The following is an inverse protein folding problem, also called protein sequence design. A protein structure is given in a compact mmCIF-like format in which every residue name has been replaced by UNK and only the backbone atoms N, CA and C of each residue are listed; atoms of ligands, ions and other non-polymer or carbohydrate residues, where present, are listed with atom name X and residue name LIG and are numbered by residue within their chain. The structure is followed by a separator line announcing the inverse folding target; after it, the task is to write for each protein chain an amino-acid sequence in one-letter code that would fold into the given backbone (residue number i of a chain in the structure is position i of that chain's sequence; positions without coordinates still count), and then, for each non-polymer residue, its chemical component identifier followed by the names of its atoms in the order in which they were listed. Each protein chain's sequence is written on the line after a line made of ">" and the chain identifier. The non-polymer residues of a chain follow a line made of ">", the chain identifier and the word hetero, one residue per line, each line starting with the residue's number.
data_IF_889797426083
#
_entry.id   IF_889797426083
#
_cell.length_a   1.000
_cell.length_b   1.000
_cell.length_c   1.000
_cell.angle_alpha   90.00
_cell.angle_beta   90.00
_cell.angle_gamma   90.00
#
_symmetry.space_group_name_H-M   'P 1'
#
loop_
_entity.id
_entity.type
_entity.pdbx_description
1 polymer ?
#
# COMPACT_ATOMS: atom_id res chain seq x y z
N UNK A 1 -48.40 31.24 -23.23
CA UNK A 1 -47.14 30.70 -22.92
C UNK A 1 -46.21 29.74 -22.54
N UNK A 2 -46.85 28.78 -22.99
CA UNK A 2 -46.41 27.41 -22.54
C UNK A 2 -45.99 26.43 -23.75
N UNK A 3 -45.21 26.75 -25.47
CA UNK A 3 -45.05 26.35 -26.20
C UNK A 3 -43.62 26.63 -26.88
N UNK A 4 -42.58 27.78 -26.25
CA UNK A 4 -41.58 27.78 -26.53
C UNK A 4 -40.56 27.21 -25.99
N UNK A 5 -40.91 26.41 -24.75
CA UNK A 5 -39.96 25.80 -24.42
C UNK A 5 -39.17 24.10 -24.67
N UNK A 6 -40.34 23.83 -25.48
CA UNK A 6 -39.73 22.22 -26.14
C UNK A 6 -39.41 22.23 -27.51
N UNK A 7 -38.85 23.68 -27.94
CA UNK A 7 -37.87 23.82 -29.54
C UNK A 7 -36.93 23.85 -29.11
N UNK A 8 -35.82 24.11 -27.76
CA UNK A 8 -34.16 23.95 -27.67
C UNK A 8 -33.51 23.12 -27.39
N UNK A 9 -34.37 22.42 -26.82
CA UNK A 9 -33.38 20.74 -26.59
C UNK A 9 -33.05 19.81 -27.53
N UNK A 10 -33.38 20.35 -28.90
CA UNK A 10 -33.44 19.35 -29.97
C UNK A 10 -32.36 19.07 -31.20
N UNK A 11 -30.92 20.34 -30.71
CA UNK A 11 -30.41 20.86 -31.28
C UNK A 11 -28.88 20.13 -31.08
N UNK A 12 -28.71 19.13 -30.20
CA UNK A 12 -27.93 18.47 -30.55
C UNK A 12 -28.16 16.81 -29.81
N UNK A 13 -29.02 16.48 -30.96
CA UNK A 13 -29.76 14.55 -30.26
C UNK A 13 -29.11 14.17 -31.60
N UNK A 14 -28.52 13.64 -31.57
CA UNK A 14 -28.52 12.58 -33.25
C UNK A 14 -29.42 11.96 -33.74
N UNK A 15 -29.33 11.95 -34.77
CA UNK A 15 -30.60 12.04 -35.80
C UNK A 15 -31.29 10.64 -35.54
N UNK A 16 -30.69 9.62 -34.91
CA UNK A 16 -31.18 8.25 -34.30
C UNK A 16 -32.08 8.46 -33.15
N UNK A 17 -32.21 9.51 -32.48
CA UNK A 17 -32.78 9.81 -31.49
C UNK A 17 -33.68 10.76 -31.10
N UNK A 18 -34.45 11.28 -32.70
CA UNK A 18 -35.88 11.90 -32.71
C UNK A 18 -36.98 11.34 -32.46
N UNK A 19 -37.41 10.23 -32.93
CA UNK A 19 -38.23 9.66 -32.46
C UNK A 19 -38.16 9.16 -31.07
N UNK A 20 -39.21 8.83 -29.98
CA UNK A 20 -39.70 8.15 -28.87
C UNK A 20 -39.16 6.69 -28.37
N UNK A 21 -38.68 6.14 -29.93
CA UNK A 21 -38.17 5.14 -29.44
C UNK A 21 -36.47 5.03 -29.71
N UNK A 22 -36.34 5.76 -30.30
CA UNK A 22 -34.63 6.40 -30.63
C UNK A 22 -34.34 6.52 -29.22
N UNK A 23 -34.96 7.81 -28.43
CA UNK A 23 -34.60 8.36 -27.58
C UNK A 23 -34.45 7.50 -26.59
N UNK A 24 -35.20 6.92 -26.26
CA UNK A 24 -35.50 5.70 -25.55
C UNK A 24 -34.25 4.61 -25.91
N UNK A 25 -33.85 3.84 -26.59
CA UNK A 25 -33.13 3.26 -26.96
C UNK A 25 -31.25 4.11 -26.82
N UNK A 26 -31.39 5.70 -26.96
CA UNK A 26 -29.97 6.26 -27.21
C UNK A 26 -29.79 5.91 -25.58
N UNK A 27 -30.42 6.52 -24.99
CA UNK A 27 -30.41 6.91 -23.20
C UNK A 27 -30.32 5.44 -22.55
N UNK A 28 -31.03 4.45 -22.71
CA UNK A 28 -30.96 2.90 -22.28
C UNK A 28 -29.30 2.51 -22.96
N UNK A 29 -28.40 2.75 -23.80
CA UNK A 29 -27.69 2.60 -24.45
C UNK A 29 -26.31 2.87 -23.07
N UNK A 30 -26.56 4.29 -23.36
CA UNK A 30 -26.19 5.07 -22.19
C UNK A 30 -25.80 4.71 -20.48
N UNK A 31 -27.15 4.28 -20.67
CA UNK A 31 -26.63 3.91 -19.16
C UNK A 31 -26.38 2.59 -18.85
N UNK A 32 -26.27 1.93 -20.17
CA UNK A 32 -25.79 0.03 -20.15
C UNK A 32 -24.07 0.67 -20.09
N UNK A 33 -23.84 1.33 -20.78
CA UNK A 33 -22.60 1.73 -20.37
C UNK A 33 -21.81 2.09 -19.19
N UNK A 34 -22.72 3.08 -18.62
CA UNK A 34 -22.30 3.82 -17.54
C UNK A 34 -22.43 2.92 -16.37
N UNK A 35 -23.11 1.69 -16.23
CA UNK A 35 -23.56 0.84 -15.33
C UNK A 35 -21.78 -0.19 -15.56
N UNK A 36 -21.74 -0.50 -16.57
CA UNK A 36 -20.28 -1.28 -16.98
C UNK A 36 -19.00 -0.34 -16.50
N UNK A 37 -19.08 0.68 -16.84
CA UNK A 37 -17.88 1.56 -16.32
C UNK A 37 -17.85 1.68 -14.80
N UNK A 38 -19.17 1.82 -14.04
CA UNK A 38 -19.19 1.69 -12.96
C UNK A 38 -18.91 0.37 -12.21
N UNK A 39 -19.10 -0.59 -12.57
CA UNK A 39 -18.33 -2.01 -12.15
C UNK A 39 -17.05 -1.79 -12.19
N UNK A 40 -16.64 -1.31 -13.24
CA UNK A 40 -15.04 -1.72 -13.65
C UNK A 40 -14.12 -0.85 -12.59
N UNK A 41 -15.10 0.38 -12.38
CA UNK A 41 -14.30 1.25 -10.78
C UNK A 41 -14.46 0.58 -9.88
N UNK A 42 -15.21 -0.05 -9.82
CA UNK A 42 -15.19 -1.00 -8.57
C UNK A 42 -14.43 -1.44 -8.26
N UNK A 43 -14.28 -2.12 -9.36
CA UNK A 43 -13.80 -3.44 -8.92
C UNK A 43 -11.78 -3.53 -9.09
N UNK A 44 -11.51 -2.20 -9.74
CA UNK A 44 -9.87 -1.09 -9.76
C UNK A 44 -9.90 -0.87 -8.09
N UNK A 45 -11.21 -0.17 -7.77
CA UNK A 45 -11.17 0.05 -6.37
C UNK A 45 -10.81 -0.77 -4.73
N UNK A 46 -11.44 -1.81 -5.36
CA UNK A 46 -10.96 -3.44 -4.37
C UNK A 46 -9.54 -3.54 -4.49
N UNK A 47 -9.40 -3.96 -5.50
CA UNK A 47 -7.87 -4.15 -6.38
C UNK A 47 -6.32 -2.99 -5.43
N UNK A 48 -7.00 -1.90 -5.64
CA UNK A 48 -6.48 -0.94 -4.77
C UNK A 48 -6.00 -0.99 -3.18
N UNK A 49 -7.19 -1.23 -3.07
CA UNK A 49 -7.64 -1.61 -0.85
C UNK A 49 -6.93 -2.47 -0.63
N UNK A 50 -6.79 -4.21 -1.46
CA UNK A 50 -5.74 -4.80 -0.93
C UNK A 50 -4.28 -4.96 -0.93
N UNK A 51 -4.15 -4.37 -2.34
CA UNK A 51 -2.30 -3.73 -2.42
C UNK A 51 -2.19 -2.85 -1.43
N UNK A 52 -3.19 -1.97 -0.55
CA UNK A 52 -2.60 -1.26 0.39
C UNK A 52 -2.70 -2.02 2.16
N UNK A 53 -3.48 -2.94 1.45
CA UNK A 53 -3.26 -3.99 3.34
C UNK A 53 -1.82 -4.57 2.70
N UNK A 54 -1.59 -4.87 1.47
CA UNK A 54 -0.22 -5.89 1.45
C UNK A 54 1.08 -4.60 1.94
N UNK A 55 0.95 -3.61 0.91
CA UNK A 55 2.03 -2.98 1.33
C UNK A 55 2.04 -2.25 3.23
N UNK A 56 0.92 -2.39 3.73
CA UNK A 56 1.01 -2.22 5.06
C UNK A 56 1.54 -3.46 5.83
N UNK A 57 1.52 -4.30 5.42
CA UNK A 57 1.43 -5.34 6.58
C UNK A 57 3.30 -5.46 6.30
N UNK A 58 3.81 -5.72 4.67
CA UNK A 58 5.13 -5.49 4.28
C UNK A 58 5.84 -4.21 5.30
N UNK A 59 5.42 -3.30 5.11
CA UNK A 59 5.56 -2.33 6.09
C UNK A 59 5.89 -2.25 7.48
N UNK A 60 4.98 -2.52 8.31
CA UNK A 60 5.03 -3.47 9.62
C UNK A 60 6.26 -3.97 9.95
N UNK A 61 6.06 -4.97 8.52
CA UNK A 61 7.40 -6.33 9.06
C UNK A 61 8.24 -5.75 8.65
N UNK A 62 8.75 -5.05 8.06
CA UNK A 62 9.97 -4.46 7.89
C UNK A 62 10.23 -3.04 9.05
N UNK A 63 9.57 -2.62 9.74
CA UNK A 63 9.90 -1.87 10.89
C UNK A 63 10.25 -2.72 12.29
N UNK A 64 9.44 -3.92 12.39
CA UNK A 64 10.25 -4.89 13.39
C UNK A 64 11.44 -5.38 12.82
N UNK A 65 11.75 -5.61 11.57
CA UNK A 65 13.30 -6.15 11.37
C UNK A 65 14.26 -4.81 11.32
N UNK A 66 13.54 -3.32 11.23
CA UNK A 66 14.52 -2.52 11.66
C UNK A 66 15.02 -1.86 13.14
N UNK A 67 13.41 -2.39 14.11
CA UNK A 67 13.90 -2.37 15.56
C UNK A 67 14.40 -3.63 15.92
N UNK A 68 14.48 -4.68 15.42
CA UNK A 68 15.82 -5.81 16.32
C UNK A 68 16.83 -5.36 15.25
N UNK A 69 17.10 -4.98 14.33
CA UNK A 69 18.31 -4.61 13.80
C UNK A 69 19.34 -3.45 14.99
N UNK A 70 18.47 -2.71 15.22
CA UNK A 70 19.12 -1.83 16.24
C UNK A 70 18.71 -1.71 17.75
N UNK A 71 18.28 -2.96 18.06
CA UNK A 71 18.49 -3.90 19.28
C UNK A 71 20.11 -4.37 19.44
N UNK A 72 20.30 -5.03 18.23
CA UNK A 72 21.50 -5.75 17.94
C UNK A 72 22.86 -5.35 18.03
N UNK A 73 22.71 -4.26 17.26
CA UNK A 73 23.55 -2.94 17.58
C UNK A 73 23.74 -2.53 18.68
N UNK A 74 22.84 -1.96 19.48
CA UNK A 74 22.75 -1.77 21.02
C UNK A 74 23.57 -2.55 21.57
N UNK A 75 23.36 -3.87 22.09
CA UNK A 75 24.01 -5.08 22.94
C UNK A 75 25.35 -4.81 22.30
N UNK A 76 25.90 -5.08 20.93
CA UNK A 76 26.92 -5.50 20.35
C UNK A 76 27.71 -4.22 20.71
N UNK A 77 27.78 -3.40 21.13
CA UNK A 77 28.27 -1.58 21.27
C UNK A 77 28.83 -2.37 22.55
N UNK A 78 27.72 -2.72 23.71
CA UNK A 78 27.95 -3.29 24.99
C UNK A 78 29.18 -4.16 25.13
N UNK A 79 29.22 -5.38 24.28
CA UNK A 79 29.96 -6.24 24.26
C UNK A 79 31.15 -5.51 23.84
N UNK A 80 31.23 -5.41 23.05
CA UNK A 80 32.68 -4.64 22.67
C UNK A 80 33.31 -3.69 23.69
N UNK A 81 32.52 -2.95 24.48
CA UNK A 81 32.76 -2.48 25.94
C UNK A 81 33.30 -3.10 27.04
N UNK A 82 32.62 -3.94 27.19
CA UNK A 82 33.01 -4.90 28.28
C UNK A 82 34.31 -5.67 27.70
N UNK A 83 34.79 -6.07 26.63
CA UNK A 83 35.91 -6.65 25.90
C UNK A 83 36.56 -5.89 25.96
N UNK A 84 36.37 -4.91 25.67
CA UNK A 84 37.79 -3.82 25.74
C UNK A 84 38.25 -3.65 27.20
N UNK A 85 37.19 -3.65 28.43
CA UNK A 85 37.48 -3.27 29.67
C UNK A 85 38.35 -4.68 30.16
N UNK A 86 38.12 -5.71 29.86
CA UNK A 86 38.89 -7.24 30.31
C UNK A 86 40.09 -7.15 29.39
N UNK A 87 40.12 -6.80 28.32
CA UNK A 87 41.49 -6.73 27.28
C UNK A 87 42.37 -5.69 28.60
N UNK A 88 42.22 -4.55 28.86
CA UNK A 88 42.81 -3.94 29.64
C UNK A 88 43.20 -4.29 30.95
N UNK A 89 42.39 -5.34 31.92
CA UNK A 89 42.89 -5.81 32.98
C UNK A 89 43.71 -6.67 32.54
N UNK A 90 43.96 -7.74 31.44
CA UNK A 90 44.47 -8.35 31.29
C UNK A 90 46.07 -7.96 30.88
N UNK A 91 45.82 -6.84 30.03
CA UNK A 91 47.25 -5.92 30.04
C UNK A 91 48.08 -5.47 31.10
N UNK A 92 47.76 -4.96 32.30
CA UNK A 92 48.08 -4.70 33.27
C UNK A 92 48.50 -6.10 34.00
N UNK A 93 47.37 -6.79 34.59
CA UNK A 93 48.02 -8.35 34.82
C UNK A 93 49.46 -8.54 34.29
N UNK A 94 49.27 -8.98 32.76
CA UNK A 94 50.22 -9.53 31.91
C UNK A 94 51.95 -8.49 32.44
N UNK A 95 51.34 -6.98 32.59
CA UNK A 95 52.62 -6.32 32.92
C UNK A 95 52.94 -6.28 34.14
N UNK A 96 52.47 -7.12 34.93
CA UNK A 96 52.73 -7.50 36.41
C UNK A 96 53.10 -8.53 36.97
N UNK A 97 52.95 -9.55 36.25
CA UNK A 97 53.59 -10.71 36.00
C UNK A 97 54.88 -11.14 35.69
N UNK A 98 56.29 -11.71 36.04
CA UNK A 98 57.53 -12.16 35.16
C UNK A 98 56.95 -12.48 34.04
N UNK A 99 57.93 -12.53 33.21
CA UNK A 99 58.23 -12.99 31.96
C UNK A 99 58.80 -14.45 31.67
N UNK A 100 58.12 -15.23 30.99
CA UNK A 100 58.55 -16.44 31.18
C UNK A 100 56.82 -17.55 32.34
N UNK A 101 56.44 -16.52 32.91
CA UNK A 101 55.63 -17.15 33.63
C UNK A 101 54.78 -17.95 33.21
N UNK A 102 53.90 -19.39 33.38
CA UNK A 102 53.05 -19.91 32.59
C UNK A 102 51.48 -18.93 33.12
N UNK A 103 51.41 -18.61 33.98
CA UNK A 103 49.92 -17.30 34.00
C UNK A 103 50.05 -16.30 33.52
N UNK A 104 51.46 -15.65 32.86
CA UNK A 104 51.80 -14.98 32.27
C UNK A 104 50.91 -14.96 30.18
N UNK A 105 51.55 -16.28 30.02
CA UNK A 105 51.19 -17.03 28.73
C UNK A 105 49.68 -17.29 29.02
N UNK A 106 49.22 -17.62 29.48
CA UNK A 106 48.13 -17.93 29.49
C UNK A 106 47.25 -16.76 29.27
N UNK A 107 47.43 -15.67 29.89
CA UNK A 107 47.13 -14.13 29.83
C UNK A 107 46.93 -13.66 28.59
N UNK A 108 48.07 -14.21 28.25
CA UNK A 108 48.30 -13.66 26.65
C UNK A 108 47.65 -14.08 25.45
N UNK A 109 47.53 -15.83 26.00
CA UNK A 109 46.32 -16.08 24.66
C UNK A 109 44.96 -15.80 25.35
N UNK A 110 44.73 -15.34 26.26
CA UNK A 110 42.86 -14.73 26.66
C UNK A 110 42.80 -13.75 26.34
N UNK A 111 43.56 -12.76 26.25
CA UNK A 111 43.80 -11.50 25.47
C UNK A 111 43.83 -11.57 24.05
N UNK A 112 44.59 -12.60 23.40
CA UNK A 112 44.48 -12.43 21.90
C UNK A 112 43.03 -13.15 21.09
N UNK A 113 42.34 -13.98 22.37
CA UNK A 113 41.02 -14.93 21.63
C UNK A 113 40.20 -13.35 22.21
N UNK A 114 39.83 -12.38 23.31
CA UNK A 114 39.58 -11.46 23.51
C UNK A 114 39.23 -10.67 22.37
N UNK A 115 40.27 -10.73 21.72
CA UNK A 115 40.72 -9.26 20.66
C UNK A 115 39.92 -10.04 19.48
N UNK A 116 40.16 -11.58 19.12
CA UNK A 116 39.54 -12.19 18.06
C UNK A 116 37.87 -12.12 18.08
N UNK A 117 37.44 -12.03 19.64
CA UNK A 117 36.16 -11.88 19.24
C UNK A 117 35.63 -10.68 19.68
N UNK A 118 36.60 -9.58 19.84
CA UNK A 118 35.79 -8.12 19.98
C UNK A 118 36.11 -7.93 18.19
N UNK A 119 36.98 -8.45 17.27
CA UNK A 119 37.06 -8.00 15.98
C UNK A 119 35.96 -8.83 15.13
N UNK A 120 35.16 -9.91 15.24
CA UNK A 120 34.48 -10.63 15.09
C UNK A 120 33.16 -9.85 15.40
N UNK A 121 32.95 -9.31 16.83
CA UNK A 121 32.00 -8.38 16.61
C UNK A 121 31.62 -7.19 16.24
N UNK A 122 32.89 -6.37 16.08
CA UNK A 122 32.77 -5.02 14.97
C UNK A 122 32.77 -5.85 13.44
N UNK A 123 32.79 -6.59 12.89
CA UNK A 123 32.63 -7.16 11.83
C UNK A 123 31.06 -7.22 11.58
N UNK A 124 29.79 -7.92 12.54
CA UNK A 124 28.74 -8.02 12.79
C UNK A 124 28.42 -6.46 13.02
N UNK A 125 28.68 -5.49 13.51
CA UNK A 125 28.15 -4.11 13.25
C UNK A 125 27.98 -3.85 12.02
N UNK A 126 29.40 -3.91 11.82
CA UNK A 126 29.83 -3.49 10.42
C UNK A 126 28.33 -3.64 9.08
N UNK A 127 28.30 -5.50 9.23
CA UNK A 127 27.27 -5.55 8.64
C UNK A 127 25.97 -5.33 8.75
N UNK A 128 25.75 -5.27 9.89
CA UNK A 128 24.31 -4.73 10.50
C UNK A 128 23.95 -3.36 9.76
N UNK A 129 24.67 -2.47 9.97
CA UNK A 129 25.03 -1.15 9.76
C UNK A 129 24.70 -0.72 8.46
N UNK A 130 25.12 -1.70 7.60
CA UNK A 130 25.06 -1.60 6.20
C UNK A 130 23.94 -2.06 5.38
N UNK A 131 23.33 -3.34 6.62
CA UNK A 131 21.53 -3.45 6.19
C UNK A 131 20.86 -2.33 6.94
N UNK A 132 21.00 -1.63 7.34
CA UNK A 132 20.49 -0.59 8.14
C UNK A 132 20.06 0.58 7.13
N UNK A 133 21.62 0.92 6.65
CA UNK A 133 21.41 2.00 5.73
C UNK A 133 20.98 1.24 4.37
N UNK A 134 20.74 0.28 3.50
CA UNK A 134 19.93 0.06 3.02
C UNK A 134 17.98 -0.46 2.96
N UNK A 135 17.67 -0.69 4.18
CA UNK A 135 16.76 -0.92 4.92
C UNK A 135 15.71 0.37 5.03
N UNK A 136 16.25 1.27 5.74
CA UNK A 136 15.88 2.65 6.06
C UNK A 136 15.37 3.81 5.02
N UNK A 137 16.07 4.10 3.43
CA UNK A 137 15.08 4.53 2.49
C UNK A 137 14.08 3.65 1.85
N UNK A 138 14.40 2.00 1.97
CA UNK A 138 13.15 1.15 1.40
C UNK A 138 11.66 2.12 2.23
N UNK A 139 11.87 1.53 3.50
CA UNK A 139 10.55 1.92 4.55
C UNK A 139 9.80 3.43 4.68
N UNK A 140 11.17 4.21 4.03
CA UNK A 140 10.21 5.84 3.90
C UNK A 140 9.63 5.62 2.76
N UNK A 141 9.86 5.34 1.65
CA UNK A 141 9.72 5.31 0.11
C UNK A 141 8.45 4.32 0.66
N UNK A 142 8.26 3.54 1.19
CA UNK A 142 6.76 2.78 1.47
C UNK A 142 5.63 3.47 2.41
N UNK A 143 6.29 4.09 3.11
CA UNK A 143 5.48 4.66 3.75
C UNK A 143 4.70 6.09 3.29
N UNK A 144 5.74 6.89 1.91
CA UNK A 144 4.93 7.57 1.40
C UNK A 144 4.21 6.72 0.17
N UNK A 145 4.88 5.99 -0.62
CA UNK A 145 3.80 4.98 -1.20
C UNK A 145 2.12 4.75 -0.22
N UNK A 146 2.08 4.38 0.40
CA UNK A 146 1.23 4.04 1.67
C UNK A 146 0.48 5.48 1.93
N UNK A 147 0.99 6.55 1.87
CA UNK A 147 0.37 7.95 2.30
C UNK A 147 -0.52 8.09 0.96
N UNK A 148 0.21 8.36 -0.24
CA UNK A 148 -0.31 8.64 -1.40
C UNK A 148 -1.38 7.18 -1.80
N UNK A 149 -1.30 6.16 -1.54
CA UNK A 149 -2.26 5.14 -1.80
C UNK A 149 -3.62 5.58 -1.06
N UNK A 150 -3.32 5.98 -0.01
CA UNK A 150 -4.04 6.57 1.29
C UNK A 150 -5.22 7.39 0.76
N UNK A 151 -4.57 8.89 0.62
CA UNK A 151 -4.85 9.56 0.22
C UNK A 151 -6.04 9.36 -1.45
N UNK A 152 -5.31 8.32 -2.67
CA UNK A 152 -6.20 8.36 -3.59
C UNK A 152 -7.22 7.28 -3.00
N UNK A 153 -7.04 6.55 -1.88
CA UNK A 153 -8.43 5.77 -1.93
C UNK A 153 -9.33 6.42 -0.80
N UNK A 154 -9.04 8.00 -0.03
CA UNK A 154 -10.28 8.41 0.54
C UNK A 154 -10.85 9.00 -0.51
N UNK A 155 -9.87 9.57 -1.81
CA UNK A 155 -10.81 10.56 -3.22
C UNK A 155 -11.45 9.30 -3.26
N UNK A 156 -11.05 7.96 -3.84
CA UNK A 156 -12.03 7.06 -4.69
C UNK A 156 -12.87 6.89 -3.22
N UNK A 157 -13.20 6.80 -2.64
CA UNK A 157 -14.18 6.82 -1.27
C UNK A 157 -15.64 7.75 -1.63
N UNK A 158 -15.45 8.87 -2.21
CA UNK A 158 -16.05 9.76 -2.32
C UNK A 158 -16.67 9.29 -3.57
N UNK A 159 -16.14 8.96 -4.78
CA UNK A 159 -16.07 8.71 -5.76
C UNK A 159 -17.15 7.38 -5.97
N UNK A 160 -16.92 6.47 -5.30
CA UNK A 160 -17.70 4.77 -4.93
C UNK A 160 -18.96 4.99 -4.49
N UNK A 161 -19.36 5.92 -3.56
CA UNK A 161 -20.48 6.41 -2.93
C UNK A 161 -21.34 7.14 -4.02
N UNK A 162 -20.95 7.69 -5.00
CA UNK A 162 -21.45 8.47 -6.16
C UNK A 162 -22.04 7.95 -7.18
N UNK A 163 -21.11 6.94 -7.19
CA UNK A 163 -21.13 5.74 -8.57
C UNK A 163 -21.99 4.69 -7.71
N UNK A 164 -21.99 4.36 -6.54
CA UNK A 164 -23.26 3.36 -6.12
C UNK A 164 -24.50 3.76 -6.04
N UNK A 165 -24.68 4.91 -5.35
CA UNK A 165 -26.32 5.92 -5.48
C UNK A 165 -26.25 5.99 -7.06
N UNK A 166 -25.33 6.32 -8.18
CA UNK A 166 -26.12 6.64 -9.87
C UNK A 166 -26.29 5.34 -10.06
N UNK A 167 -25.64 4.04 -9.88
CA UNK A 167 -25.72 2.69 -9.81
C UNK A 167 -27.44 2.54 -10.04
N UNK A 168 -27.85 2.62 -8.25
CA UNK A 168 -29.07 2.49 -7.73
C UNK A 168 -29.87 3.28 -8.37
N UNK A 169 -30.22 4.35 -8.52
CA UNK A 169 -31.15 5.68 -9.01
C UNK A 169 -31.14 4.87 -10.46
N UNK A 170 -29.69 4.48 -11.62
CA UNK A 170 -30.03 3.92 -12.78
C UNK A 170 -31.23 2.39 -12.97
N UNK A 171 -30.68 1.56 -11.83
CA UNK A 171 -31.40 0.46 -12.05
C UNK A 171 -33.05 0.66 -11.15
N UNK A 172 -33.57 1.74 -10.90
CA UNK A 172 -34.69 1.85 -10.34
C UNK A 172 -35.14 2.73 -11.60
N UNK A 173 -34.60 3.25 -12.40
CA UNK A 173 -35.06 4.52 -13.73
C UNK A 173 -35.19 3.00 -14.87
N UNK A 174 -34.42 1.91 -14.88
CA UNK A 174 -34.86 0.88 -16.01
C UNK A 174 -36.17 -0.25 -15.98
N UNK A 175 -36.15 -0.21 -14.27
CA UNK A 175 -37.24 -0.72 -13.85
C UNK A 175 -38.63 -0.47 -13.91
N UNK A 176 -38.94 0.91 -13.66
CA UNK A 176 -40.03 2.15 -14.06
C UNK A 176 -40.08 1.95 -15.71
N UNK A 177 -39.13 2.00 -16.21
CA UNK A 177 -39.51 2.05 -17.86
C UNK A 177 -40.04 0.39 -18.09
N UNK A 178 -38.84 -0.48 -17.83
CA UNK A 178 -39.81 -1.76 -17.94
C UNK A 178 -41.26 -2.06 -17.56
N UNK A 179 -41.74 -1.31 -16.63
CA UNK A 179 -43.28 -1.59 -16.09
C UNK A 179 -43.95 -0.59 -16.65
N UNK A 180 -43.70 0.56 -17.20
CA UNK A 180 -44.05 1.49 -18.71
C UNK A 180 -44.39 0.96 -19.56
N UNK A 181 -43.51 0.18 -20.09
CA UNK A 181 -43.20 -0.43 -21.51
C UNK A 181 -44.38 -1.73 -21.46
N UNK A 182 -44.76 -2.26 -20.35
CA UNK A 182 -45.98 -3.34 -20.39
C UNK A 182 -47.32 -2.32 -20.92
N UNK A 183 -47.42 -1.70 -20.78
CA UNK A 183 -48.96 -0.34 -20.71
C UNK A 183 -48.43 0.15 -22.02
N UNK A 184 -47.78 0.13 -23.44
CA UNK A 184 -47.46 0.88 -24.58
C UNK A 184 -47.64 0.21 -25.53
N UNK A 185 -48.34 0.37 -26.67
CA UNK A 185 -48.77 -0.72 -27.67
C UNK A 185 -47.92 -0.78 -28.42
N UNK A 186 -46.84 0.03 -28.63
CA UNK A 186 -45.49 0.23 -29.45
C UNK A 186 -44.51 0.22 -28.48
N UNK A 187 -44.46 -0.43 -27.23
CA UNK A 187 -42.94 -0.14 -26.66
C UNK A 187 -41.61 -0.44 -27.07
N UNK A 188 -40.52 0.32 -26.98
CA UNK A 188 -39.08 -0.32 -27.58
C UNK A 188 -38.70 -1.52 -27.06
N UNK A 189 -38.57 -2.58 -27.74
CA UNK A 189 -37.97 -4.11 -26.80
C UNK A 189 -36.82 -3.68 -26.01
N UNK A 190 -37.38 -4.14 -24.83
CA UNK A 190 -36.74 -3.22 -23.70
C UNK A 190 -36.17 -5.24 -23.14
N UNK A 191 -36.61 -5.95 -23.43
CA UNK A 191 -36.21 -7.67 -23.41
C UNK A 191 -35.25 -8.31 -23.57
N UNK A 192 -34.02 -7.25 -24.53
CA UNK A 192 -32.39 -7.23 -24.38
C UNK A 192 -32.14 -7.06 -23.22
N UNK A 193 -31.81 -6.23 -22.46
CA UNK A 193 -31.72 -5.86 -21.23
C UNK A 193 -30.77 -7.27 -20.13
N UNK A 194 -30.37 -8.01 -20.34
CA UNK A 194 -29.83 -9.21 -19.97
C UNK A 194 -28.52 -8.49 -19.80
#
# INVERSE_FOLDING_TARGET
>A
MLAVAFVFATLSIPAEARSPRGWANHHLGKIKDDIKNGKEGLKKAKEGGERLKLAHQESKAGFVKLANLEVQLKQAAKNIQSLQKQQKAMAVQIAALPVGTPGRSQLKRNMKSAQARTNNIANVVRVTRKNLTKLKPKLVKMADEIKDASETFDKNKGTLKKIKKGLNDAGDVVSTMKKAAKYLPNAPNISQLK
#
